data_IF_879920897234
#
_entry.id   IF_879920897234
#
_cell.length_a   1.000
_cell.length_b   1.000
_cell.length_c   1.000
_cell.angle_alpha   90.00
_cell.angle_beta   90.00
_cell.angle_gamma   90.00
#
_symmetry.space_group_name_H-M   'P 1'
#
loop_
_entity.id
_entity.type
_entity.pdbx_description
1 polymer ?
#
# COMPACT_ATOMS: atom_id res chain seq x y z
N UNK A 1 11.30 -6.40 6.75
CA UNK A 1 10.50 -6.00 5.43
C UNK A 1 9.45 -5.08 5.72
N UNK A 2 8.83 -4.26 4.48
CA UNK A 2 7.51 -3.26 4.75
C UNK A 2 6.66 -4.33 3.84
N UNK A 3 5.33 -4.12 4.68
CA UNK A 3 4.35 -4.88 3.65
C UNK A 3 2.91 -3.62 3.69
N UNK A 4 2.46 -4.02 3.02
CA UNK A 4 1.20 -3.14 2.62
C UNK A 4 -0.41 -4.10 2.05
N UNK A 5 -1.17 -4.34 3.14
CA UNK A 5 -2.56 -5.22 2.50
C UNK A 5 -3.67 -3.87 1.95
N UNK A 6 -3.98 -3.92 0.66
CA UNK A 6 -4.90 -2.72 0.39
C UNK A 6 -6.79 -3.61 0.81
N UNK A 7 -6.43 -4.18 1.52
CA UNK A 7 -7.75 -4.73 2.07
C UNK A 7 -8.31 -3.96 2.70
N UNK A 8 -6.99 -3.34 4.20
CA UNK A 8 -7.15 -2.64 5.15
C UNK A 8 -7.71 -0.90 5.12
N UNK A 9 -7.43 -0.79 3.73
CA UNK A 9 -7.65 0.95 3.10
C UNK A 9 -9.27 0.51 2.22
N UNK A 10 -9.37 -0.62 1.04
CA UNK A 10 -10.34 -0.78 0.44
C UNK A 10 -11.14 -2.28 1.00
N UNK A 11 -12.06 -2.22 1.86
CA UNK A 11 -12.77 -3.60 1.83
C UNK A 11 -12.87 -4.12 1.13
N UNK A 12 -12.84 -5.35 1.26
CA UNK A 12 -12.66 -7.09 0.26
C UNK A 12 -11.38 -6.79 -0.93
N UNK A 13 -10.73 -6.06 -1.32
CA UNK A 13 -9.77 -5.70 -2.23
C UNK A 13 -8.29 -6.85 -1.42
N UNK A 14 -8.26 -8.09 -1.80
CA UNK A 14 -7.25 -9.19 -1.78
C UNK A 14 -5.72 -8.75 -2.00
N UNK A 15 -5.44 -7.48 -2.64
CA UNK A 15 -4.39 -7.50 -3.38
C UNK A 15 -3.31 -6.80 -2.33
N UNK A 16 -2.21 -7.11 -2.60
CA UNK A 16 -1.02 -6.71 -0.64
C UNK A 16 0.53 -6.30 -2.08
N UNK A 17 1.26 -6.04 -1.09
CA UNK A 17 2.35 -6.08 -1.42
C UNK A 17 3.39 -6.03 -0.37
N UNK A 18 5.07 -6.40 -0.91
CA UNK A 18 5.80 -6.16 -0.12
C UNK A 18 7.23 -5.44 -0.68
N UNK A 19 7.86 -4.61 0.04
CA UNK A 19 9.12 -4.30 -0.63
C UNK A 19 10.08 -3.70 0.86
N UNK A 20 11.52 -3.46 0.85
CA UNK A 20 12.37 -3.14 1.84
C UNK A 20 12.12 -1.91 1.91
N UNK A 21 11.83 -1.24 1.27
CA UNK A 21 11.54 0.39 1.81
C UNK A 21 10.46 0.75 1.49
N UNK A 22 9.98 1.51 2.73
CA UNK A 22 8.60 2.23 2.54
C UNK A 22 8.00 2.72 1.33
N UNK A 23 8.54 3.59 0.84
CA UNK A 23 8.95 4.25 -0.43
C UNK A 23 8.33 3.33 -1.78
N UNK A 24 8.81 2.51 -1.87
CA UNK A 24 8.70 1.30 -2.74
C UNK A 24 7.43 1.24 -2.68
N UNK A 25 6.69 0.36 -1.51
CA UNK A 25 5.89 -0.42 -1.08
C UNK A 25 4.31 1.02 -1.36
N UNK A 26 5.36 2.32 -1.28
CA UNK A 26 3.96 3.06 -1.33
C UNK A 26 3.71 3.42 -2.70
N UNK A 27 4.69 3.80 -3.39
CA UNK A 27 4.51 3.30 -5.16
C UNK A 27 3.90 2.40 -5.60
N UNK A 28 4.04 1.28 -4.92
CA UNK A 28 3.19 0.07 -5.54
C UNK A 28 1.84 0.18 -5.00
N UNK A 29 1.47 0.86 -4.22
CA UNK A 29 0.12 0.81 -3.75
C UNK A 29 -0.30 1.81 -4.62
N UNK A 30 0.72 3.23 -4.52
CA UNK A 30 -0.62 3.98 -5.25
C UNK A 30 -0.95 3.40 -6.57
N UNK A 31 0.01 2.99 -7.52
CA UNK A 31 0.06 2.64 -8.99
C UNK A 31 -1.31 1.52 -9.02
N UNK A 32 -1.56 0.73 -7.50
CA UNK A 32 -2.56 -0.42 -7.80
C UNK A 32 -3.96 0.36 -7.21
N UNK A 33 -3.67 1.25 -6.83
CA UNK A 33 -4.81 2.47 -6.55
C UNK A 33 -5.64 2.89 -8.00
N UNK A 34 -4.34 3.30 -8.50
CA UNK A 34 -4.61 3.94 -9.95
C UNK A 34 -5.13 2.64 -10.89
N UNK A 35 -5.00 1.70 -11.31
CA UNK A 35 -4.96 1.03 -12.16
C UNK A 35 -6.30 -0.33 -11.41
N UNK A 36 -6.42 -0.82 -10.49
CA UNK A 36 -7.30 -1.53 -9.99
C UNK A 36 -8.67 -1.13 -9.28
N UNK A 37 -8.88 0.46 -8.86
CA UNK A 37 -9.63 1.10 -8.27
C UNK A 37 -9.90 2.61 -9.07
N UNK A 38 -9.60 2.50 -10.53
CA UNK A 38 -9.82 3.79 -11.36
C UNK A 38 -9.37 5.42 -10.42
N UNK A 39 -8.75 5.33 -9.25
CA UNK A 39 -8.37 6.70 -8.73
C UNK A 39 -7.22 7.44 -9.76
N UNK A 40 -8.25 8.46 -10.42
CA UNK A 40 -7.41 9.19 -11.36
C UNK A 40 -6.46 10.13 -10.67
N UNK A 41 -6.65 10.77 -9.22
CA UNK A 41 -5.82 11.60 -8.54
C UNK A 41 -5.91 10.84 -7.80
N UNK A 42 -4.27 10.86 -6.89
CA UNK A 42 -3.87 10.22 -5.69
C UNK A 42 -3.51 11.81 -4.65
N UNK A 43 -4.07 11.56 -3.92
CA UNK A 43 -3.96 12.80 -2.61
C UNK A 43 -3.15 12.58 -1.94
N UNK A 44 -2.73 13.60 -1.48
CA UNK A 44 -1.70 13.58 -0.13
C UNK A 44 -2.30 12.52 0.91
N UNK A 45 -3.25 12.65 1.34
CA UNK A 45 -3.69 12.15 2.53
C UNK A 45 -4.10 10.68 1.96
N UNK A 46 -4.18 10.31 0.92
CA UNK A 46 -4.32 9.02 0.65
C UNK A 46 -2.80 8.31 0.40
N UNK A 47 -1.93 9.01 0.26
CA UNK A 47 -0.29 8.22 0.48
C UNK A 47 -0.72 8.60 2.51
N UNK A 48 -0.90 9.37 2.58
CA UNK A 48 -0.44 9.04 4.55
C UNK A 48 -1.64 7.81 4.94
N UNK A 49 -2.55 7.46 4.37
CA UNK A 49 -3.75 6.61 4.58
C UNK A 49 -2.40 5.52 4.42
N UNK A 50 -1.97 4.93 3.14
CA UNK A 50 -1.01 3.87 3.01
C UNK A 50 0.20 3.93 3.98
N UNK A 51 0.59 4.56 4.24
CA UNK A 51 1.96 4.90 5.09
C UNK A 51 1.50 4.24 6.35
N UNK A 52 0.39 4.48 6.66
CA UNK A 52 -0.30 3.99 8.16
C UNK A 52 -0.46 3.11 8.06
N UNK A 53 -0.85 2.46 7.33
CA UNK A 53 -1.36 1.04 7.34
C UNK A 53 0.01 0.02 6.64
N UNK A 54 0.75 0.51 6.38
CA UNK A 54 2.18 -0.13 6.18
C UNK A 54 2.66 -0.78 7.25
N UNK A 55 3.12 -2.45 7.43
CA UNK A 55 3.52 -2.92 8.90
C UNK A 55 4.70 -3.21 8.63
N UNK A 56 5.23 -3.19 9.22
CA UNK A 56 7.12 -3.13 9.30
C UNK A 56 7.18 -4.78 10.00
N UNK A 57 7.17 -5.85 9.32
CA UNK A 57 7.43 -7.32 9.04
C UNK A 57 8.86 -7.56 9.33
N UNK A 58 9.69 -8.27 9.91
CA UNK A 58 10.40 -8.39 10.56
C UNK A 58 10.37 -10.23 9.56
N UNK A 59 11.50 -10.18 8.82
CA UNK A 59 11.40 -11.52 8.19
C UNK A 59 11.98 -12.92 9.44
N UNK A 60 10.87 -13.70 9.36
CA UNK A 60 11.07 -14.57 10.32
C UNK A 60 12.42 -15.70 9.79
N UNK A 61 13.64 -14.90 10.86
CA UNK A 61 15.00 -15.23 10.08
C UNK A 61 14.76 -17.18 10.42
#
# INVERSE_FOLDING_TARGET
>A
MKQFECGSLVPGCPWHTRAEEEAEVVRRAVDHMRTAHGETTIRETMVENIKARIANRAEAA
#
